data_IF_070735337851
#
_entry.id   IF_070735337851
#
_cell.length_a   1.000
_cell.length_b   1.000
_cell.length_c   1.000
_cell.angle_alpha   90.00
_cell.angle_beta   90.00
_cell.angle_gamma   90.00
#
_symmetry.space_group_name_H-M   'P 1'
#
loop_
_entity.id
_entity.type
_entity.pdbx_description
1 polymer ?
#
# COMPACT_ATOMS: atom_id res chain seq x y z
N UNK A 1 -14.07 -3.85 -45.09
CA UNK A 1 -14.35 -3.31 -43.92
C UNK A 1 -13.06 -2.82 -42.79
N UNK A 2 -13.35 -1.50 -43.04
CA UNK A 2 -12.04 -0.58 -42.62
C UNK A 2 -12.58 -0.15 -41.38
N UNK A 3 -11.39 -0.77 -40.32
CA UNK A 3 -11.23 -0.54 -39.02
C UNK A 3 -10.91 1.05 -38.60
N UNK A 4 -11.67 1.84 -38.21
CA UNK A 4 -10.89 3.27 -37.32
C UNK A 4 -10.18 3.10 -36.73
N UNK A 5 -8.79 3.43 -37.04
CA UNK A 5 -7.64 3.76 -35.77
C UNK A 5 -8.27 4.84 -36.04
N UNK A 6 -8.74 5.82 -34.92
CA UNK A 6 -8.93 6.80 -34.02
C UNK A 6 -7.23 7.76 -34.15
N UNK A 7 -7.22 8.70 -34.67
CA UNK A 7 -5.66 9.30 -34.33
C UNK A 7 -5.67 9.14 -32.95
N UNK A 8 -4.73 9.05 -31.96
CA UNK A 8 -4.33 8.87 -30.93
C UNK A 8 -3.31 10.20 -30.61
N UNK A 9 -4.07 11.72 -30.32
CA UNK A 9 -3.07 12.73 -29.46
C UNK A 9 -1.71 12.05 -28.71
N UNK A 10 -0.75 12.95 -28.59
CA UNK A 10 0.59 12.35 -27.95
C UNK A 10 0.21 13.31 -26.70
N UNK A 11 0.24 11.81 -25.26
CA UNK A 11 0.31 11.96 -24.39
C UNK A 11 1.38 12.86 -23.86
N UNK A 12 1.17 13.82 -23.04
CA UNK A 12 2.42 14.69 -22.56
C UNK A 12 3.33 14.07 -21.45
N UNK A 13 4.35 13.63 -22.03
CA UNK A 13 5.20 12.93 -21.59
C UNK A 13 5.89 12.71 -20.30
N UNK A 14 5.28 12.80 -19.22
CA UNK A 14 5.35 13.02 -17.55
C UNK A 14 5.54 11.29 -17.10
N UNK A 15 6.56 10.79 -17.91
CA UNK A 15 6.66 9.14 -17.23
C UNK A 15 8.13 9.23 -16.80
N UNK A 16 8.54 8.98 -16.04
CA UNK A 16 10.14 8.68 -15.36
C UNK A 16 10.53 7.71 -15.92
N UNK A 17 12.10 7.89 -16.57
CA UNK A 17 12.77 7.09 -17.34
C UNK A 17 12.90 5.77 -17.23
N UNK A 18 13.16 5.66 -15.89
CA UNK A 18 13.20 4.08 -15.18
C UNK A 18 11.99 3.43 -14.72
N UNK A 19 10.90 3.82 -14.78
CA UNK A 19 9.59 2.83 -14.92
C UNK A 19 9.12 1.70 -16.27
N UNK A 20 10.49 2.37 -17.33
CA UNK A 20 10.45 1.27 -18.48
C UNK A 20 11.07 0.27 -18.11
N UNK A 21 12.29 0.54 -17.47
CA UNK A 21 13.62 -0.57 -17.22
C UNK A 21 12.81 -1.47 -15.70
N UNK A 22 12.82 -0.62 -15.25
CA UNK A 22 11.86 -1.47 -13.61
C UNK A 22 11.75 -2.99 -13.86
N UNK A 23 10.04 -2.92 -14.84
CA UNK A 23 9.66 -4.76 -15.12
C UNK A 23 10.62 -5.56 -15.92
N UNK A 24 11.58 -4.58 -16.16
CA UNK A 24 12.76 -5.43 -17.25
C UNK A 24 13.90 -6.02 -15.82
N UNK A 25 14.26 -4.99 -15.28
CA UNK A 25 15.49 -5.29 -14.44
C UNK A 25 14.26 -6.68 -13.13
N UNK A 26 13.59 -6.15 -12.81
CA UNK A 26 12.87 -7.14 -11.98
C UNK A 26 12.46 -8.65 -12.31
N UNK A 27 12.13 -8.75 -13.96
CA UNK A 27 11.96 -10.16 -14.47
C UNK A 27 13.39 -10.64 -14.95
N UNK A 28 14.29 -9.79 -14.52
CA UNK A 28 15.69 -10.01 -14.94
C UNK A 28 16.84 -11.10 -13.71
N UNK A 29 16.13 -9.85 -12.65
CA UNK A 29 16.50 -10.17 -11.35
C UNK A 29 15.52 -11.86 -11.04
N UNK A 30 14.95 -11.61 -10.46
CA UNK A 30 14.02 -13.17 -11.13
C UNK A 30 14.35 -14.43 -11.32
N UNK A 31 14.62 -14.54 -12.84
CA UNK A 31 15.55 -15.46 -13.47
C UNK A 31 16.58 -15.95 -13.29
N UNK A 32 17.47 -14.74 -12.70
CA UNK A 32 18.92 -14.81 -12.57
C UNK A 32 19.05 -15.49 -11.13
N UNK A 33 18.32 -15.26 -9.94
CA UNK A 33 17.70 -15.37 -8.60
C UNK A 33 17.74 -17.05 -8.96
N UNK A 34 16.37 -17.35 -9.83
CA UNK A 34 16.04 -18.81 -9.68
C UNK A 34 17.05 -19.60 -10.36
N UNK A 35 17.95 -19.15 -11.24
CA UNK A 35 19.10 -19.77 -11.98
C UNK A 35 20.76 -20.45 -10.68
N UNK A 36 20.43 -19.19 -10.23
CA UNK A 36 21.67 -19.50 -8.78
C UNK A 36 21.01 -20.26 -8.16
N UNK A 37 19.73 -20.26 -7.03
CA UNK A 37 19.22 -21.05 -6.07
C UNK A 37 18.84 -22.24 -6.15
N UNK A 38 18.56 -22.58 -7.39
CA UNK A 38 18.94 -24.58 -8.25
C UNK A 38 20.14 -24.60 -9.45
N UNK A 39 20.92 -25.09 -8.61
CA UNK A 39 22.39 -25.59 -9.14
C UNK A 39 22.42 -26.41 -10.28
N UNK A 40 21.15 -27.28 -10.19
CA UNK A 40 20.85 -28.54 -10.50
C UNK A 40 20.10 -28.00 -12.02
N UNK A 41 19.26 -27.41 -12.59
CA UNK A 41 18.94 -27.40 -13.65
C UNK A 41 18.75 -28.23 -14.82
N UNK A 42 17.87 -28.90 -15.08
CA UNK A 42 18.26 -29.89 -16.54
C UNK A 42 18.13 -29.18 -17.51
N UNK A 43 19.01 -29.13 -18.80
CA UNK A 43 18.74 -28.26 -20.10
C UNK A 43 17.32 -27.99 -20.72
N UNK A 44 16.87 -28.67 -20.09
CA UNK A 44 15.29 -28.28 -20.38
C UNK A 44 14.33 -27.56 -19.65
N UNK A 45 14.93 -27.56 -18.34
CA UNK A 45 14.31 -26.33 -17.66
C UNK A 45 15.00 -25.39 -17.92
N UNK A 46 16.10 -25.02 -18.18
CA UNK A 46 17.32 -23.89 -18.74
C UNK A 46 16.30 -23.33 -19.84
N UNK A 47 15.98 -23.96 -20.87
CA UNK A 47 14.98 -23.76 -22.08
C UNK A 47 14.09 -23.31 -21.80
N UNK A 48 13.02 -23.72 -21.07
CA UNK A 48 11.97 -23.39 -20.40
C UNK A 48 12.20 -21.89 -19.40
N UNK A 49 13.16 -21.56 -19.05
CA UNK A 49 13.12 -20.44 -18.24
C UNK A 49 13.55 -19.27 -19.27
N UNK A 50 14.81 -19.61 -20.32
CA UNK A 50 14.24 -19.01 -21.37
C UNK A 50 13.18 -18.13 -22.43
N UNK A 51 12.44 -19.87 -22.10
CA UNK A 51 11.11 -19.51 -23.04
C UNK A 51 10.21 -18.43 -22.44
N UNK A 52 10.14 -19.06 -21.15
CA UNK A 52 9.44 -18.06 -19.97
C UNK A 52 9.70 -16.40 -20.12
N UNK A 53 11.35 -16.07 -20.32
CA UNK A 53 11.86 -14.75 -20.53
C UNK A 53 10.83 -14.21 -21.49
N UNK A 54 11.87 -14.54 -22.74
CA UNK A 54 10.79 -14.28 -24.16
C UNK A 54 9.54 -14.13 -24.00
N UNK A 55 8.82 -14.70 -23.60
CA UNK A 55 7.20 -14.82 -23.27
C UNK A 55 6.59 -13.38 -22.40
N UNK A 56 7.62 -13.51 -21.13
CA UNK A 56 7.49 -11.99 -20.46
C UNK A 56 7.62 -11.02 -21.16
N UNK A 57 8.88 -10.65 -21.79
CA UNK A 57 8.76 -9.91 -22.09
C UNK A 57 8.45 -9.36 -23.12
N UNK A 58 7.93 -10.24 -24.08
CA UNK A 58 6.58 -10.06 -25.30
C UNK A 58 5.82 -9.30 -24.37
N UNK A 59 5.16 -9.88 -23.48
CA UNK A 59 3.40 -9.34 -22.66
C UNK A 59 4.04 -7.29 -22.25
N UNK A 60 5.40 -7.58 -21.62
CA UNK A 60 6.00 -5.92 -20.98
C UNK A 60 6.24 -5.13 -22.27
N UNK A 61 6.35 -5.75 -23.61
CA UNK A 61 6.44 -4.84 -24.51
C UNK A 61 5.03 -4.11 -24.82
N UNK A 62 3.87 -5.19 -24.76
CA UNK A 62 2.60 -4.23 -24.80
C UNK A 62 2.06 -3.64 -23.97
N UNK A 63 2.51 -3.81 -22.57
CA UNK A 63 2.31 -3.09 -21.04
C UNK A 63 3.17 -1.73 -20.95
N UNK A 64 3.97 -1.51 -21.86
CA UNK A 64 5.00 0.13 -22.21
C UNK A 64 4.05 0.64 -21.76
N UNK A 65 4.27 2.28 -21.11
CA UNK A 65 3.67 2.68 -20.83
C UNK A 65 2.80 3.93 -22.13
N UNK A 66 2.84 3.27 -23.12
CA UNK A 66 1.96 4.30 -24.36
C UNK A 66 0.67 3.43 -24.91
N UNK A 67 0.58 2.18 -24.03
CA UNK A 67 -0.81 1.34 -23.95
C UNK A 67 -1.90 1.24 -23.18
N UNK A 68 -1.64 1.95 -21.65
CA UNK A 68 -2.76 1.81 -21.02
C UNK A 68 -3.24 3.34 -20.42
N UNK A 69 -4.00 3.81 -21.42
CA UNK A 69 -4.76 5.07 -21.48
C UNK A 69 -5.28 4.78 -20.06
N UNK A 70 -5.23 5.78 -19.32
CA UNK A 70 -5.81 5.83 -17.88
C UNK A 70 -7.61 6.13 -17.83
N UNK A 71 -7.88 5.21 -16.68
CA UNK A 71 -9.53 5.44 -17.56
C UNK A 71 -10.42 6.81 -17.60
N UNK A 72 -11.13 7.07 -18.55
CA UNK A 72 -11.48 8.83 -18.54
C UNK A 72 -12.07 9.11 -17.24
N UNK A 73 -11.54 10.40 -16.80
CA UNK A 73 -11.67 10.82 -15.97
C UNK A 73 -13.18 11.48 -15.77
N UNK A 74 -13.68 10.99 -14.54
CA UNK A 74 -15.35 11.13 -13.91
C UNK A 74 -15.54 12.54 -14.53
N UNK A 75 -16.42 12.40 -15.85
CA UNK A 75 -17.54 13.65 -16.41
C UNK A 75 -17.78 14.21 -15.22
N UNK A 76 -16.87 15.68 -15.13
CA UNK A 76 -17.17 16.63 -14.23
C UNK A 76 -18.81 16.62 -14.19
N UNK A 77 -19.66 15.99 -12.96
CA UNK A 77 -21.35 15.72 -12.68
C UNK A 77 -21.21 17.53 -12.98
N UNK A 78 -22.85 17.05 -14.29
CA UNK A 78 -23.40 18.31 -14.29
C UNK A 78 -23.64 18.86 -12.77
N UNK A 79 -23.17 19.80 -12.46
CA UNK A 79 -23.17 20.81 -10.94
C UNK A 79 -24.77 20.55 -10.65
N UNK A 80 -25.23 19.55 -9.80
CA UNK A 80 -26.78 19.02 -9.20
C UNK A 80 -26.24 20.81 -8.39
N UNK A 81 -27.37 21.24 -8.11
CA UNK A 81 -27.51 22.65 -7.24
C UNK A 81 -26.76 21.20 -6.11
N UNK A 82 -26.30 22.45 -5.32
CA UNK A 82 -25.53 21.97 -4.13
C UNK A 82 -26.96 22.41 -3.03
N UNK A 83 -27.46 20.82 -2.62
CA UNK A 83 -28.17 20.39 -1.19
C UNK A 83 -27.03 21.02 -0.18
N UNK A 84 -26.79 21.79 0.51
CA UNK A 84 -25.89 21.99 1.34
C UNK A 84 -25.79 20.49 2.11
N UNK A 85 -25.16 19.77 2.03
CA UNK A 85 -25.13 18.68 3.08
C UNK A 85 -23.27 19.18 3.99
N UNK A 86 -23.92 18.83 4.75
CA UNK A 86 -22.44 19.30 5.76
C UNK A 86 -20.92 19.21 5.60
N UNK A 87 -20.23 19.97 4.99
CA UNK A 87 -18.95 20.20 4.66
C UNK A 87 -18.10 19.16 5.68
N UNK A 88 -17.51 17.90 5.83
CA UNK A 88 -16.51 16.84 5.95
C UNK A 88 -15.32 17.99 5.98
N UNK A 89 -14.98 18.62 7.32
CA UNK A 89 -13.72 19.44 7.37
C UNK A 89 -12.82 18.18 7.12
N UNK A 90 -12.26 18.49 6.24
CA UNK A 90 -10.78 18.16 5.42
C UNK A 90 -9.88 19.25 6.74
N UNK A 91 -9.50 18.11 7.81
CA UNK A 91 -8.47 18.63 8.55
C UNK A 91 -7.28 18.43 8.05
N UNK A 92 -7.14 19.25 6.97
CA UNK A 92 -5.53 20.18 6.70
C UNK A 92 -4.42 19.44 8.06
N UNK A 93 -3.96 18.26 8.03
CA UNK A 93 -2.83 18.20 8.90
C UNK A 93 -2.03 17.99 7.64
N UNK A 94 -0.95 18.41 8.12
CA UNK A 94 0.58 18.27 7.58
C UNK A 94 1.06 17.02 7.84
N UNK A 95 1.22 15.88 6.51
CA UNK A 95 2.18 15.17 6.39
C UNK A 95 3.51 14.99 6.59
N UNK A 96 3.56 15.01 8.08
CA UNK A 96 5.35 14.59 8.17
C UNK A 96 5.71 13.16 7.57
N UNK A 97 6.43 13.63 7.34
CA UNK A 97 7.40 12.15 7.34
C UNK A 97 8.35 11.50 8.56
N UNK A 98 7.17 10.18 8.67
CA UNK A 98 7.39 9.98 10.11
C UNK A 98 9.28 9.01 10.05
N UNK A 99 9.71 8.91 8.57
CA UNK A 99 11.37 8.65 9.06
C UNK A 99 12.68 9.70 9.40
N UNK A 100 11.53 11.14 9.48
CA UNK A 100 12.35 11.83 9.67
C UNK A 100 12.33 12.70 11.59
N UNK A 101 11.91 11.79 12.22
CA UNK A 101 11.01 11.72 12.98
C UNK A 101 11.61 11.02 14.40
N UNK A 102 12.06 11.70 15.56
CA UNK A 102 12.87 10.80 16.56
C UNK A 102 12.54 9.41 16.80
N UNK A 103 13.49 8.85 17.16
CA UNK A 103 12.40 7.32 17.41
C UNK A 103 11.44 7.20 18.57
N UNK A 104 11.78 8.19 19.25
CA UNK A 104 11.08 8.42 21.19
C UNK A 104 9.72 9.24 20.89
N UNK A 105 9.92 9.87 19.72
CA UNK A 105 8.66 11.12 19.26
C UNK A 105 7.32 10.79 19.19
N UNK A 106 6.66 11.41 19.57
CA UNK A 106 5.09 10.78 19.73
C UNK A 106 4.05 10.97 18.64
N UNK A 107 4.31 9.98 17.49
CA UNK A 107 3.11 10.65 16.29
C UNK A 107 2.11 9.96 16.15
N UNK A 108 1.12 11.00 15.77
CA UNK A 108 -0.31 10.85 15.48
C UNK A 108 -0.16 9.90 14.15
N UNK A 109 -0.91 8.47 14.25
CA UNK A 109 -0.79 7.74 13.00
C UNK A 109 -2.08 7.43 13.02
N UNK A 110 -2.99 7.02 11.68
CA UNK A 110 -3.82 7.33 11.31
C UNK A 110 -4.44 6.13 10.74
N UNK A 111 -5.11 5.07 11.50
CA UNK A 111 -5.13 3.64 10.77
C UNK A 111 -6.93 3.30 10.27
N UNK A 112 -6.43 3.30 8.99
CA UNK A 112 -7.78 3.13 8.14
C UNK A 112 -7.98 1.63 7.89
N UNK A 113 -9.32 1.18 8.48
CA UNK A 113 -9.89 -0.44 8.86
C UNK A 113 -11.25 -0.56 7.81
N UNK A 114 -10.80 -1.23 6.33
CA UNK A 114 -11.68 -1.26 5.17
C UNK A 114 -12.46 -2.24 5.63
N UNK A 115 -13.66 -2.50 5.09
CA UNK A 115 -14.92 -2.79 5.96
C UNK A 115 -14.48 -4.34 5.16
N UNK A 116 -14.19 -5.19 6.22
CA UNK A 116 -13.80 -6.77 5.67
C UNK A 116 -15.16 -7.81 6.22
N UNK A 117 -15.98 -6.84 6.83
CA UNK A 117 -17.15 -7.48 7.60
C UNK A 117 -18.22 -6.75 6.78
N UNK A 118 -19.66 -7.57 6.55
CA UNK A 118 -21.03 -7.09 6.32
C UNK A 118 -21.29 -5.97 7.73
N UNK A 119 -21.09 -6.52 8.86
CA UNK A 119 -21.72 -5.94 10.35
C UNK A 119 -20.39 -4.70 10.36
N UNK A 120 -19.40 -4.41 9.81
CA UNK A 120 -18.66 -3.40 10.48
C UNK A 120 -18.75 -2.36 9.67
N UNK A 121 -19.05 -0.92 9.95
CA UNK A 121 -18.91 0.40 9.25
C UNK A 121 -17.45 0.65 9.19
N UNK A 122 -17.13 1.28 7.84
CA UNK A 122 -15.70 1.89 7.65
C UNK A 122 -15.09 2.93 9.15
N UNK A 123 -14.16 2.49 9.36
CA UNK A 123 -13.68 3.17 10.16
C UNK A 123 -12.29 3.79 10.37
N UNK A 124 -11.86 4.71 10.85
CA UNK A 124 -10.48 5.55 10.86
C UNK A 124 -10.35 5.71 12.23
N UNK A 125 -9.12 5.56 12.96
CA UNK A 125 -8.50 5.13 14.53
C UNK A 125 -7.55 6.00 14.38
N UNK A 126 -7.01 7.68 14.61
CA UNK A 126 -6.05 8.21 15.11
C UNK A 126 -5.54 7.84 16.27
N UNK A 127 -4.52 7.20 16.65
CA UNK A 127 -3.11 6.62 17.47
C UNK A 127 -2.26 7.36 17.70
N UNK A 128 -2.31 7.46 18.92
CA UNK A 128 -0.43 8.29 18.93
C UNK A 128 0.09 7.59 19.66
N UNK A 129 1.48 6.82 18.80
CA UNK A 129 2.32 6.41 19.10
C UNK A 129 3.39 6.41 18.90
N UNK A 130 4.99 6.21 19.90
CA UNK A 130 6.45 6.46 19.46
C UNK A 130 6.60 6.17 18.05
N UNK A 131 7.47 6.85 17.20
CA UNK A 131 7.77 6.65 16.19
C UNK A 131 8.34 5.32 15.53
N UNK A 132 9.59 5.10 16.47
CA UNK A 132 9.73 3.82 16.21
C UNK A 132 8.87 2.45 16.44
N UNK A 133 7.38 2.32 16.16
CA UNK A 133 7.19 1.62 16.78
C UNK A 133 6.38 1.37 15.05
N UNK A 134 5.88 2.47 14.48
CA UNK A 134 5.54 2.55 13.26
C UNK A 134 6.71 1.99 12.46
N UNK A 135 8.16 2.80 12.15
CA UNK A 135 9.28 2.43 11.40
C UNK A 135 9.10 0.88 11.64
N UNK A 136 9.32 0.42 12.66
CA UNK A 136 10.10 -1.03 12.78
C UNK A 136 8.29 -2.05 12.23
N UNK A 137 7.25 -1.81 12.60
CA UNK A 137 5.76 -2.22 12.34
C UNK A 137 5.61 -3.23 13.34
N UNK A 138 6.07 -2.78 14.28
CA UNK A 138 5.94 -3.67 15.41
C UNK A 138 4.34 -4.19 15.53
N UNK A 139 3.21 -3.33 15.72
CA UNK A 139 2.11 -3.55 15.79
C UNK A 139 1.48 -4.36 14.67
N UNK A 140 2.34 -5.00 13.60
CA UNK A 140 1.96 -5.70 12.63
C UNK A 140 1.48 -7.43 13.26
N UNK A 141 2.84 -7.96 14.61
CA UNK A 141 3.13 -8.71 15.18
C UNK A 141 1.71 -9.25 16.19
N UNK A 142 1.37 -7.92 16.14
CA UNK A 142 -0.01 -8.04 17.89
C UNK A 142 -1.33 -7.72 16.96
N UNK A 143 -1.78 -7.22 15.79
CA UNK A 143 -2.65 -7.20 15.32
C UNK A 143 -3.08 -8.56 15.00
N UNK A 144 -4.50 -9.10 15.81
CA UNK A 144 -5.36 -10.22 15.73
C UNK A 144 -6.77 -10.07 15.56
N UNK A 145 -7.49 -10.61 14.81
CA UNK A 145 -8.74 -10.67 14.58
C UNK A 145 -10.04 -10.24 15.42
N UNK A 146 -9.37 -10.95 16.91
CA UNK A 146 -10.33 -10.84 18.35
C UNK A 146 -10.09 -9.08 18.38
N UNK A 147 -9.10 -8.50 18.58
CA UNK A 147 -8.92 -6.65 18.40
C UNK A 147 -9.83 -6.26 17.38
N UNK A 148 -9.47 -6.86 16.13
CA UNK A 148 -10.08 -5.91 15.76
C UNK A 148 -12.12 -5.82 15.39
N UNK A 149 -12.06 -7.70 15.90
CA UNK A 149 -13.51 -7.47 16.07
C UNK A 149 -13.93 -6.40 17.34
N UNK A 150 -13.31 -6.53 18.20
CA UNK A 150 -14.13 -5.39 19.42
C UNK A 150 -13.81 -4.10 19.09
N UNK A 151 -13.07 -3.77 19.16
CA UNK A 151 -12.93 -2.13 18.15
C UNK A 151 -13.53 -1.79 16.64
N UNK A 152 -14.14 -2.45 16.48
CA UNK A 152 -15.00 -2.71 15.20
C UNK A 152 -16.58 -2.81 15.55
N UNK A 153 -16.99 -3.26 16.90
CA UNK A 153 -18.39 -3.86 17.16
C UNK A 153 -18.57 -2.55 18.51
N UNK A 154 -17.28 -2.17 18.84
CA UNK A 154 -17.44 -0.58 20.03
C UNK A 154 -17.96 0.43 18.90
N UNK A 155 -18.51 1.32 20.29
CA UNK A 155 -18.77 2.95 19.37
C UNK A 155 -17.66 3.59 19.17
N UNK A 156 -17.54 4.65 18.48
CA UNK A 156 -16.35 5.45 17.61
C UNK A 156 -15.66 5.63 18.83
N UNK A 157 -16.04 6.88 19.89
CA UNK A 157 -14.97 7.30 20.82
C UNK A 157 -14.39 6.20 21.47
N UNK A 158 -15.21 4.76 21.95
CA UNK A 158 -15.04 3.80 23.26
C UNK A 158 -14.00 3.07 22.52
N UNK A 159 -14.11 2.71 20.87
CA UNK A 159 -13.14 1.96 20.27
C UNK A 159 -11.86 2.32 19.89
N UNK A 160 -11.83 3.65 19.92
CA UNK A 160 -10.59 4.42 19.74
C UNK A 160 -9.78 4.15 20.87
N UNK A 161 -10.38 4.81 22.04
CA UNK A 161 -10.00 4.57 23.44
C UNK A 161 -8.82 3.54 23.68
N UNK A 162 -9.83 1.77 23.38
CA UNK A 162 -9.65 0.51 23.45
C UNK A 162 -8.21 0.51 22.93
N UNK A 163 -8.28 1.11 21.48
CA UNK A 163 -7.25 0.68 20.81
C UNK A 163 -6.05 1.49 21.02
N UNK A 164 -6.11 3.02 21.39
CA UNK A 164 -5.05 3.32 22.13
C UNK A 164 -4.79 2.57 23.32
N UNK A 165 -5.46 2.24 24.15
CA UNK A 165 -4.62 1.28 25.52
C UNK A 165 -4.12 0.01 24.92
N UNK A 166 -4.75 -0.88 23.61
CA UNK A 166 -3.89 -1.81 23.39
C UNK A 166 -2.57 -1.44 22.69
N UNK A 167 -2.59 0.23 21.90
CA UNK A 167 -0.98 0.11 21.52
C UNK A 167 0.19 0.54 22.73
N UNK A 168 -0.39 1.28 23.65
CA UNK A 168 0.15 1.43 24.39
C UNK A 168 0.61 0.24 25.65
N UNK A 169 -0.47 -1.15 25.80
CA UNK A 169 0.18 -1.93 26.90
C UNK A 169 1.24 -2.63 25.77
N UNK A 170 1.35 -2.69 24.35
CA UNK A 170 2.36 -3.50 23.14
C UNK A 170 3.58 -2.56 23.46
N UNK A 171 3.39 -1.39 23.52
CA UNK A 171 4.46 -0.46 23.99
C UNK A 171 5.46 -0.21 24.80
N UNK A 172 4.43 -0.03 26.04
CA UNK A 172 4.93 -0.89 27.38
C UNK A 172 5.51 -2.25 27.56
N UNK A 173 5.24 -3.38 27.08
CA UNK A 173 5.54 -4.43 27.23
C UNK A 173 6.79 -4.63 26.72
N UNK A 174 6.84 -3.85 25.18
CA UNK A 174 8.48 -3.85 24.55
C UNK A 174 9.29 -2.99 24.81
N UNK A 175 8.88 -1.84 25.88
CA UNK A 175 9.93 -1.31 26.56
C UNK A 175 10.49 -1.85 27.75
N UNK A 176 9.80 -2.77 28.46
CA UNK A 176 9.92 -3.39 29.65
C UNK A 176 10.86 -4.80 29.30
N UNK A 177 10.77 -5.34 27.81
CA UNK A 177 11.89 -6.18 27.65
C UNK A 177 13.28 -5.16 27.30
N UNK A 178 13.50 -4.19 26.77
CA UNK A 178 14.84 -3.74 27.03
C UNK A 178 15.59 -3.18 28.25
N UNK A 179 14.39 -2.82 29.19
CA UNK A 179 15.18 -2.40 30.58
C UNK A 179 15.38 -4.06 31.44
N UNK A 180 15.26 -5.13 31.01
CA UNK A 180 15.44 -6.41 32.07
C UNK A 180 16.42 -7.00 31.10
N UNK A 181 16.99 -6.79 30.29
CA UNK A 181 18.19 -7.35 29.50
C UNK A 181 19.52 -6.39 30.02
N UNK A 182 20.19 -5.19 30.29
CA UNK A 182 20.60 -4.12 30.51
C UNK A 182 21.20 -4.96 32.33
#
# INVERSE_FOLDING_TARGET
>A
MIGHMGKMLPTNGNWIPESRRFPQDVLGDMLEGLCRDMPNLSPMECQALDALQVRCMAKLANRQPESNPLPPVPKKSRRQVEKKAPQQQQEEREEHCIYDVDDSEMVSNRIYIPRLRATWKLRHFDIVMPAFVIKQGLLNKHFHWEILNKIMETPDAEGQAEFQKFVDEVVTKLTTFENVTN
#
